data_IF_486529152058
#
_entry.id   IF_486529152058
#
_cell.length_a   1.000
_cell.length_b   1.000
_cell.length_c   1.000
_cell.angle_alpha   90.00
_cell.angle_beta   90.00
_cell.angle_gamma   90.00
#
_symmetry.space_group_name_H-M   'P 1'
#
loop_
_entity.id
_entity.type
_entity.pdbx_description
1 polymer ?
#
# COMPACT_ATOMS: atom_id res chain seq x y z
N UNK A 1 0.24 -11.14 11.70
CA UNK A 1 -0.54 -11.43 9.88
C UNK A 1 -0.60 -13.11 10.03
N UNK A 2 -1.65 -13.34 9.57
CA UNK A 2 -1.53 -14.81 9.19
C UNK A 2 -0.91 -15.18 8.08
N UNK A 3 -0.37 -16.24 8.07
CA UNK A 3 0.02 -17.03 6.62
C UNK A 3 -1.28 -18.43 6.82
N UNK A 4 -1.38 -18.35 5.44
CA UNK A 4 -2.10 -19.49 4.63
C UNK A 4 -1.43 -19.74 3.37
N UNK A 5 -1.83 -21.36 3.02
CA UNK A 5 -1.68 -21.44 1.77
C UNK A 5 -3.17 -21.52 1.09
N UNK A 6 -3.13 -20.99 -0.25
CA UNK A 6 -4.08 -20.96 -1.41
C UNK A 6 -4.96 -22.35 -1.40
N UNK A 7 -4.28 -23.22 -1.63
CA UNK A 7 -5.08 -24.51 -1.48
C UNK A 7 -5.27 -24.97 -0.19
N UNK A 8 -5.07 -25.00 1.25
CA UNK A 8 -5.70 -24.94 2.13
C UNK A 8 -6.93 -23.86 2.60
N UNK A 9 -7.12 -22.71 1.97
CA UNK A 9 -7.94 -21.87 2.12
C UNK A 9 -9.10 -22.28 0.94
N UNK A 10 -8.62 -22.84 -0.28
CA UNK A 10 -9.50 -23.12 -1.54
C UNK A 10 -10.38 -24.79 -0.69
N UNK A 11 -9.82 -25.41 -0.02
CA UNK A 11 -10.15 -26.71 0.64
C UNK A 11 -10.85 -26.08 2.06
N UNK A 12 -10.88 -24.81 2.34
CA UNK A 12 -11.94 -24.06 3.33
C UNK A 12 -11.27 -24.65 4.66
N UNK A 13 -9.62 -24.72 4.38
CA UNK A 13 -9.16 -24.42 6.44
C UNK A 13 -7.65 -24.28 6.61
N UNK A 14 -7.70 -23.80 7.52
CA UNK A 14 -6.31 -23.47 8.10
C UNK A 14 -5.24 -24.63 7.52
N UNK A 15 -4.21 -23.58 7.60
CA UNK A 15 -3.16 -23.39 7.48
C UNK A 15 -2.16 -24.30 8.70
N UNK A 16 -1.25 -25.29 8.41
CA UNK A 16 -0.46 -25.42 9.99
C UNK A 16 1.28 -25.21 9.26
N UNK A 17 2.13 -24.91 10.31
CA UNK A 17 3.65 -25.21 10.22
C UNK A 17 3.83 -26.04 9.53
N UNK A 18 3.41 -27.37 9.67
CA UNK A 18 3.61 -28.81 8.94
C UNK A 18 3.31 -29.01 7.64
N UNK A 19 2.05 -28.43 7.63
CA UNK A 19 1.55 -28.13 5.78
C UNK A 19 2.16 -27.04 5.29
N UNK A 20 2.91 -26.21 5.88
CA UNK A 20 3.65 -25.16 5.18
C UNK A 20 5.01 -25.54 4.77
N UNK A 21 5.40 -26.39 5.42
CA UNK A 21 6.95 -26.96 5.55
C UNK A 21 6.94 -27.76 4.72
N UNK A 22 5.99 -28.48 4.56
CA UNK A 22 5.39 -29.74 2.85
C UNK A 22 5.85 -28.88 1.43
N UNK A 23 5.14 -27.37 1.52
CA UNK A 23 5.39 -26.96 0.27
C UNK A 23 6.68 -26.85 0.02
N UNK A 24 7.12 -26.40 -1.74
CA UNK A 24 7.66 -25.83 -2.41
C UNK A 24 8.34 -24.69 -1.87
N UNK A 25 7.53 -23.44 -1.49
CA UNK A 25 7.70 -22.47 -1.34
C UNK A 25 8.22 -22.29 -0.33
N UNK A 26 9.28 -21.26 0.66
CA UNK A 26 9.60 -21.15 1.59
C UNK A 26 9.01 -19.79 1.95
N UNK A 27 8.23 -19.50 3.67
CA UNK A 27 7.91 -17.96 3.84
C UNK A 27 8.98 -17.37 3.99
N UNK A 28 8.79 -15.92 3.54
CA UNK A 28 10.00 -15.20 3.73
C UNK A 28 9.63 -14.93 4.99
N UNK A 29 8.32 -13.66 5.38
CA UNK A 29 8.17 -13.26 6.80
C UNK A 29 7.48 -14.89 7.76
N UNK A 30 8.90 -14.42 8.54
CA UNK A 30 8.88 -15.31 9.97
C UNK A 30 7.96 -15.06 11.04
N UNK A 31 7.69 -14.11 10.91
CA UNK A 31 7.10 -13.11 12.44
C UNK A 31 5.29 -13.22 12.09
N UNK A 32 4.75 -14.63 11.81
CA UNK A 32 3.62 -14.83 11.27
C UNK A 32 2.84 -16.10 11.62
N UNK A 33 1.57 -15.90 12.30
CA UNK A 33 1.12 -17.40 12.27
C UNK A 33 0.36 -18.01 11.28
N UNK A 34 0.42 -19.47 11.43
CA UNK A 34 -0.57 -20.45 10.81
C UNK A 34 -1.89 -19.88 10.60
N UNK A 35 -2.81 -19.89 9.65
CA UNK A 35 -4.13 -19.73 10.26
C UNK A 35 -4.90 -19.71 8.85
N UNK A 36 -6.38 -19.48 9.31
CA UNK A 36 -7.24 -19.32 8.46
C UNK A 36 -7.42 -17.64 7.79
N UNK A 37 -7.18 -17.29 6.74
CA UNK A 37 -7.47 -15.74 6.73
C UNK A 37 -8.71 -15.26 6.29
N UNK A 38 -9.80 -16.00 6.40
CA UNK A 38 -11.25 -16.07 6.35
C UNK A 38 -11.94 -15.66 7.43
N UNK A 39 -11.00 -16.15 8.93
CA UNK A 39 -11.35 -15.54 9.91
C UNK A 39 -11.09 -14.29 10.46
N UNK A 40 -9.95 -13.55 9.33
CA UNK A 40 -9.51 -12.13 9.79
C UNK A 40 -10.19 -11.46 9.07
N UNK A 41 -11.02 -11.58 7.53
CA UNK A 41 -11.74 -10.42 6.38
C UNK A 41 -12.56 -11.01 5.83
N UNK A 42 -13.62 -9.41 6.00
CA UNK A 42 -14.72 -10.17 5.67
C UNK A 42 -14.66 -11.30 4.33
N UNK A 43 -16.01 -11.73 4.12
CA UNK A 43 -16.00 -13.28 3.46
C UNK A 43 -16.20 -12.60 1.75
N UNK A 44 -16.44 -11.50 2.04
CA UNK A 44 -16.81 -10.46 -0.28
C UNK A 44 -15.14 -10.72 -0.14
N UNK A 45 -14.53 -9.97 0.33
CA UNK A 45 -12.98 -10.05 -0.12
C UNK A 45 -12.11 -11.07 0.05
N UNK A 46 -12.26 -12.13 0.58
CA UNK A 46 -11.58 -13.88 0.46
C UNK A 46 -12.05 -14.02 -1.09
N UNK A 47 -13.43 -13.92 -1.11
CA UNK A 47 -14.16 -14.12 -2.78
C UNK A 47 -13.29 -13.84 -3.83
N UNK A 48 -13.74 -12.29 -3.46
CA UNK A 48 -13.01 -11.54 -4.48
C UNK A 48 -11.46 -11.73 -4.65
N UNK A 49 -10.51 -12.00 -3.72
CA UNK A 49 -9.52 -12.34 -3.88
C UNK A 49 -9.15 -14.22 -4.67
N UNK A 50 -9.82 -15.21 -4.03
CA UNK A 50 -9.89 -15.94 -4.88
C UNK A 50 -10.25 -15.99 -6.40
N UNK A 51 -11.54 -14.64 -6.76
CA UNK A 51 -11.64 -14.66 -8.07
C UNK A 51 -10.59 -14.13 -9.11
N UNK A 52 -9.56 -13.19 -8.56
CA UNK A 52 -8.46 -12.46 -8.90
C UNK A 52 -7.61 -13.49 -8.94
N UNK A 53 -7.14 -13.93 -8.26
CA UNK A 53 -6.36 -15.20 -8.56
C UNK A 53 -6.49 -15.82 -9.62
N UNK A 54 -7.52 -16.95 -9.48
CA UNK A 54 -7.90 -17.69 -10.88
C UNK A 54 -7.78 -16.97 -11.87
N UNK A 55 -8.53 -15.64 -12.25
CA UNK A 55 -8.33 -15.02 -13.57
C UNK A 55 -7.33 -14.78 -13.79
N UNK A 56 -6.36 -13.93 -13.10
CA UNK A 56 -4.65 -13.84 -13.22
C UNK A 56 -3.67 -14.76 -13.54
N UNK A 57 -4.30 -16.04 -12.93
CA UNK A 57 -3.41 -17.28 -13.36
C UNK A 57 -3.35 -17.68 -14.74
N UNK A 58 -4.60 -17.16 -15.55
CA UNK A 58 -4.55 -17.12 -17.28
C UNK A 58 -3.59 -16.27 -17.39
N UNK A 59 -3.50 -14.97 -17.47
CA UNK A 59 -2.05 -14.60 -17.22
C UNK A 59 -0.76 -14.58 -17.37
N UNK A 60 -0.61 -15.20 -16.03
CA UNK A 60 0.65 -15.44 -15.15
C UNK A 60 0.56 -16.98 -14.41
N UNK A 61 0.77 -17.82 -15.43
CA UNK A 61 0.80 -19.39 -14.50
C UNK A 61 1.49 -19.27 -13.76
N UNK A 62 0.73 -20.03 -12.68
CA UNK A 62 1.60 -20.67 -11.22
C UNK A 62 1.01 -19.61 -9.95
N UNK A 63 0.58 -18.30 -10.53
CA UNK A 63 0.07 -17.88 -9.14
C UNK A 63 -1.32 -18.21 -8.84
N UNK A 64 -2.01 -18.98 -8.99
CA UNK A 64 -3.27 -19.58 -8.10
C UNK A 64 -2.52 -20.94 -7.88
N UNK A 65 -1.11 -21.53 -7.46
CA UNK A 65 -0.90 -22.91 -7.01
C UNK A 65 -1.53 -23.07 -5.94
N UNK A 66 -1.64 -24.38 -5.81
CA UNK A 66 -2.13 -24.89 -4.12
C UNK A 66 -0.46 -24.56 -3.22
N UNK A 67 0.81 -24.22 -3.59
CA UNK A 67 1.42 -23.76 -2.35
C UNK A 67 1.70 -22.13 -2.67
N UNK A 68 1.28 -21.32 -2.95
CA UNK A 68 0.98 -19.90 -2.77
C UNK A 68 0.11 -19.62 -1.61
N UNK A 69 1.60 -18.54 -0.73
CA UNK A 69 1.50 -18.34 -0.01
C UNK A 69 0.44 -16.72 0.32
N UNK A 70 -0.53 -16.85 0.99
CA UNK A 70 -1.09 -15.72 1.24
C UNK A 70 -1.30 -15.55 2.70
N UNK A 71 -0.34 -13.42 2.66
CA UNK A 71 -0.42 -13.22 4.39
C UNK A 71 -1.55 -11.65 4.38
N UNK A 72 -2.09 -11.66 4.88
CA UNK A 72 -2.88 -11.77 5.87
C UNK A 72 -3.54 -11.12 7.52
N UNK A 73 -4.11 -9.82 7.72
CA UNK A 73 -4.37 -8.76 6.75
C UNK A 73 -3.18 -8.03 6.06
N UNK A 74 -3.21 -7.00 5.07
CA UNK A 74 -1.97 -6.36 4.81
C UNK A 74 -3.04 -4.50 5.45
N UNK A 75 -2.52 -3.90 6.48
CA UNK A 75 -2.74 -3.09 6.60
C UNK A 75 -2.00 -1.82 6.78
N UNK A 76 -2.74 -0.76 6.36
CA UNK A 76 -1.88 0.54 6.04
C UNK A 76 -2.53 1.54 6.98
N UNK A 77 -2.50 1.84 7.56
CA UNK A 77 -2.94 1.99 8.93
C UNK A 77 -3.26 3.93 8.32
N UNK A 78 -4.32 4.47 7.82
CA UNK A 78 -4.65 5.36 6.55
C UNK A 78 -3.82 6.80 7.38
N UNK A 79 -3.40 7.45 6.30
CA UNK A 79 -3.22 8.80 6.37
C UNK A 79 -4.35 9.60 6.25
N UNK A 80 -4.81 10.62 7.20
CA UNK A 80 -5.58 11.42 6.85
C UNK A 80 -5.08 12.39 5.66
N UNK A 81 -6.05 13.01 5.02
CA UNK A 81 -5.70 13.24 4.17
C UNK A 81 -5.78 14.92 3.80
N UNK A 82 -3.98 15.79 4.48
CA UNK A 82 -4.51 16.75 4.42
C UNK A 82 -5.19 18.10 3.59
N UNK A 83 -5.79 18.91 4.27
CA UNK A 83 -6.46 19.55 3.11
C UNK A 83 -5.61 20.89 3.41
N UNK A 84 -4.69 21.01 1.42
CA UNK A 84 -3.93 21.93 1.49
C UNK A 84 -3.93 22.72 -0.26
N UNK A 85 -3.41 23.58 -0.27
CA UNK A 85 -3.53 24.64 -1.42
C UNK A 85 -2.46 24.16 -2.46
N UNK A 86 -2.16 25.09 -3.60
CA UNK A 86 -1.36 24.49 -4.95
C UNK A 86 0.18 24.03 -4.21
N UNK A 87 0.64 25.37 -3.46
CA UNK A 87 1.95 24.90 -2.64
C UNK A 87 2.28 24.50 -1.41
N UNK A 88 1.23 23.60 -1.57
CA UNK A 88 1.57 22.41 -0.03
C UNK A 88 1.11 23.06 1.18
N UNK A 89 0.62 24.27 1.34
CA UNK A 89 0.05 25.15 2.54
C UNK A 89 -1.05 24.55 3.53
N UNK A 90 -1.10 24.10 4.24
CA UNK A 90 -2.59 23.26 4.89
C UNK A 90 -3.80 24.80 5.34
N UNK A 91 -4.90 24.62 5.72
CA UNK A 91 -5.47 25.78 6.02
C UNK A 91 -4.70 26.67 7.54
N UNK A 92 -3.87 26.13 8.01
CA UNK A 92 -3.39 26.64 9.21
C UNK A 92 -1.94 27.32 8.38
N UNK A 93 -1.83 28.68 8.45
CA UNK A 93 -0.73 29.16 7.97
C UNK A 93 0.89 29.06 8.20
N UNK A 94 1.38 28.95 7.50
CA UNK A 94 2.76 28.53 8.05
C UNK A 94 2.88 27.20 7.92
N UNK A 95 1.91 26.41 7.81
CA UNK A 95 2.21 24.38 7.96
C UNK A 95 1.97 24.21 6.95
N UNK A 96 2.95 23.34 6.48
CA UNK A 96 2.76 22.61 4.93
C UNK A 96 2.94 21.40 5.35
N UNK A 97 1.87 20.52 4.26
CA UNK A 97 2.10 19.09 4.18
C UNK A 97 2.65 18.58 3.11
N UNK A 98 3.43 17.68 3.06
CA UNK A 98 4.02 16.77 2.21
C UNK A 98 4.28 15.52 2.33
N UNK A 99 4.26 14.62 1.37
CA UNK A 99 4.77 13.18 0.83
C UNK A 99 2.90 11.63 1.98
N UNK A 100 3.38 11.18 1.57
CA UNK A 100 2.12 9.67 1.62
C UNK A 100 1.79 9.97 3.09
N UNK A 101 2.18 10.44 4.47
CA UNK A 101 1.84 10.36 5.89
C UNK A 101 0.69 11.82 5.67
N UNK A 102 0.95 12.57 5.07
CA UNK A 102 -0.42 13.66 4.62
C UNK A 102 -1.58 13.12 3.92
N UNK A 103 -1.60 11.93 3.10
CA UNK A 103 -1.91 11.83 1.92
C UNK A 103 -2.41 11.91 0.64
N UNK A 104 -1.46 12.77 0.60
CA UNK A 104 -1.15 13.50 -1.07
C UNK A 104 -0.46 12.83 -1.83
N UNK A 105 0.54 12.17 -1.24
CA UNK A 105 1.19 10.95 -2.33
C UNK A 105 0.49 9.45 -2.41
N UNK A 106 1.12 8.72 -2.87
CA UNK A 106 0.86 7.34 -2.88
C UNK A 106 2.27 6.54 -3.42
N UNK A 107 3.28 7.02 -3.17
CA UNK A 107 4.65 6.23 -3.69
C UNK A 107 5.78 7.32 -3.51
N UNK A 108 7.29 6.94 -3.98
CA UNK A 108 8.03 7.78 -3.50
C UNK A 108 8.67 8.94 -4.63
N UNK A 109 8.23 8.83 -5.70
CA UNK A 109 7.95 10.03 -6.46
C UNK A 109 7.40 10.91 -6.44
N UNK A 110 5.75 10.85 -6.16
CA UNK A 110 5.13 11.56 -5.72
C UNK A 110 5.31 12.55 -4.36
N UNK A 111 5.00 11.74 -3.40
CA UNK A 111 6.13 12.30 -2.12
C UNK A 111 7.08 13.11 -1.99
N UNK A 112 7.95 12.52 -3.16
CA UNK A 112 9.24 13.81 -3.14
C UNK A 112 8.79 15.25 -3.95
N UNK A 113 7.98 14.78 -4.95
CA UNK A 113 7.36 15.96 -5.58
C UNK A 113 6.51 16.61 -4.78
N UNK A 114 5.71 16.50 -3.97
CA UNK A 114 5.14 17.18 -2.75
C UNK A 114 5.79 17.97 -2.09
N UNK A 115 7.33 17.29 -1.57
CA UNK A 115 8.15 18.17 -0.76
C UNK A 115 8.75 18.87 -1.41
N UNK A 116 9.05 18.87 -2.56
CA UNK A 116 9.60 20.28 -2.99
C UNK A 116 8.52 21.69 -3.68
N UNK A 117 7.17 21.12 -3.85
CA UNK A 117 6.20 21.81 -3.78
C UNK A 117 6.05 22.75 -2.70
N UNK A 118 6.10 21.97 -1.45
CA UNK A 118 5.87 22.42 -0.29
C UNK A 118 7.04 23.43 0.46
N UNK A 119 8.50 23.25 -0.04
CA UNK A 119 9.91 23.71 -0.22
C UNK A 119 9.16 25.36 -1.08
N UNK A 120 8.90 25.08 -2.03
CA UNK A 120 8.31 26.74 -2.98
C UNK A 120 7.21 27.45 -2.21
N UNK A 121 6.51 26.98 -1.67
CA UNK A 121 5.83 27.54 -0.65
C UNK A 121 5.92 28.06 0.37
N UNK A 122 6.72 27.61 0.74
CA UNK A 122 7.96 28.04 2.02
C UNK A 122 9.17 29.20 1.86
N UNK A 123 9.46 29.32 0.66
CA UNK A 123 10.32 30.16 -0.31
C UNK A 123 9.07 30.73 -0.88
N UNK A 124 8.44 31.25 -1.23
CA UNK A 124 7.40 32.26 -1.12
C UNK A 124 6.77 33.01 -0.29
N UNK A 125 6.64 32.28 1.47
CA UNK A 125 6.01 32.70 2.14
C UNK A 125 7.02 33.64 3.14
N UNK A 126 8.40 33.24 3.06
CA UNK A 126 9.61 34.06 3.43
C UNK A 126 10.15 35.24 2.13
N UNK A 127 9.57 35.45 1.06
CA UNK A 127 9.74 36.20 0.24
C UNK A 127 10.94 36.05 -0.44
N UNK A 128 10.96 35.05 -0.42
CA UNK A 128 12.42 34.37 -1.80
C UNK A 128 12.26 34.31 -2.98
N UNK A 129 12.94 35.02 -3.90
CA UNK A 129 12.92 34.39 -5.27
C UNK A 129 12.96 32.76 -5.67
N UNK A 130 12.12 31.96 -6.78
CA UNK A 130 12.41 31.08 -7.24
C UNK A 130 12.42 30.91 -8.75
N UNK A 131 13.74 30.58 -8.91
CA UNK A 131 13.59 30.46 -10.52
C UNK A 131 13.82 29.24 -10.72
N UNK A 132 12.95 28.80 -10.94
CA UNK A 132 12.20 27.00 -11.63
C UNK A 132 11.01 27.15 -12.82
N UNK A 133 11.09 26.55 -13.74
CA UNK A 133 10.15 26.91 -14.47
C UNK A 133 9.12 25.95 -14.30
N UNK A 134 9.37 24.27 -13.47
CA UNK A 134 7.93 24.55 -12.86
C UNK A 134 7.41 24.78 -11.82
N UNK A 135 8.29 25.44 -11.06
CA UNK A 135 7.10 26.85 -10.33
C UNK A 135 6.39 27.82 -10.98
N UNK A 136 6.77 28.16 -12.48
CA UNK A 136 6.14 29.04 -12.93
C UNK A 136 4.52 28.74 -13.61
N UNK A 137 5.27 26.97 -13.88
CA UNK A 137 3.89 26.03 -14.53
C UNK A 137 2.61 25.93 -13.36
N UNK A 138 3.26 25.91 -11.97
CA UNK A 138 1.94 25.40 -10.65
C UNK A 138 1.50 27.23 -10.36
N UNK A 139 2.26 28.09 -10.82
CA UNK A 139 1.27 29.42 -10.43
C UNK A 139 0.08 29.45 -11.74
N UNK A 140 0.24 29.61 -12.43
CA UNK A 140 -0.42 29.54 -13.19
C UNK A 140 -2.11 28.56 -12.78
#
# INVERSE_FOLDING_TARGET
PIIQRLGDLEDGRRSTWDRIRRSIVEPTLKFVTPGDIGMALPHRVVDNLLEFLNKVDNVVPGLASKYTLLYAPEIKYYSMRAVVNKLMETTVEGIFAAGDGAGLSRGINVAAATGVIAAWGILVKLGKDINNELFNKIKQ
#
